data_IF_181605969669
#
_entry.id   IF_181605969669
#
_cell.length_a   1.000
_cell.length_b   1.000
_cell.length_c   1.000
_cell.angle_alpha   90.00
_cell.angle_beta   90.00
_cell.angle_gamma   90.00
#
_symmetry.space_group_name_H-M   'P 1'
#
loop_
_entity.id
_entity.type
_entity.pdbx_description
1 polymer ?
#
# COMPACT_ATOMS: atom_id res chain seq x y z
N UNK A 1 4.86 -23.65 30.47
CA UNK A 1 4.75 -22.00 29.85
C UNK A 1 4.56 -21.74 28.72
N UNK A 2 5.44 -22.61 27.78
CA UNK A 2 4.70 -22.67 26.46
C UNK A 2 2.98 -22.27 26.14
N UNK A 3 2.63 -22.95 26.55
CA UNK A 3 1.09 -22.79 26.52
C UNK A 3 0.05 -21.21 26.71
N UNK A 4 0.83 -20.21 27.02
CA UNK A 4 0.16 -19.18 27.12
C UNK A 4 0.16 -18.22 25.94
N UNK A 5 1.05 -18.89 24.67
CA UNK A 5 0.82 -18.45 24.00
C UNK A 5 0.37 -18.98 22.66
N UNK A 6 -0.16 -20.42 23.01
CA UNK A 6 -0.71 -20.97 21.88
C UNK A 6 -2.05 -20.80 21.76
N UNK A 7 -2.57 -20.76 22.65
CA UNK A 7 -4.31 -20.88 22.88
C UNK A 7 -4.63 -19.34 21.82
N UNK A 8 -3.95 -18.56 22.26
CA UNK A 8 -4.68 -17.08 21.77
C UNK A 8 -4.34 -16.92 20.08
N UNK A 9 -2.71 -17.90 19.54
CA UNK A 9 -2.43 -18.12 18.69
C UNK A 9 -3.36 -18.68 17.69
N UNK A 10 -3.82 -20.17 18.10
CA UNK A 10 -4.87 -20.86 17.46
C UNK A 10 -6.01 -19.83 17.35
N UNK A 11 -6.58 -19.20 18.31
CA UNK A 11 -7.80 -18.35 18.17
C UNK A 11 -7.63 -17.37 17.14
N UNK A 12 -6.35 -16.35 17.24
CA UNK A 12 -6.12 -15.98 16.04
C UNK A 12 -5.62 -16.04 14.76
N UNK A 13 -5.52 -17.11 14.55
CA UNK A 13 -5.39 -18.27 13.25
C UNK A 13 -7.11 -18.25 12.51
N UNK A 14 -7.73 -18.84 13.60
CA UNK A 14 -8.79 -19.05 13.35
C UNK A 14 -10.05 -18.12 12.21
N UNK A 15 -9.86 -16.97 13.65
CA UNK A 15 -10.23 -15.57 13.12
C UNK A 15 -9.90 -14.89 12.05
N UNK A 16 -8.59 -14.84 11.70
CA UNK A 16 -7.75 -14.56 10.63
C UNK A 16 -8.59 -14.94 9.09
N UNK A 17 -8.36 -16.84 9.70
CA UNK A 17 -9.16 -17.47 8.41
C UNK A 17 -10.56 -16.84 8.22
N UNK A 18 -11.36 -17.33 8.79
CA UNK A 18 -12.33 -16.70 8.60
C UNK A 18 -12.83 -14.85 7.95
N UNK A 19 -12.26 -14.55 8.48
CA UNK A 19 -12.02 -13.03 8.13
C UNK A 19 -11.38 -12.74 6.33
N UNK A 20 -10.39 -14.18 6.30
CA UNK A 20 -9.77 -13.90 4.81
C UNK A 20 -10.69 -14.17 4.31
N UNK A 21 -11.42 -15.71 4.19
CA UNK A 21 -12.70 -16.04 3.90
C UNK A 21 -13.78 -15.60 3.27
N UNK A 22 -14.07 -14.53 4.26
CA UNK A 22 -15.90 -14.26 4.00
C UNK A 22 -15.85 -12.97 4.68
N UNK A 23 -14.68 -12.09 5.43
CA UNK A 23 -14.46 -10.43 5.20
C UNK A 23 -15.42 -10.26 7.03
N UNK A 24 -15.73 -11.46 7.60
CA UNK A 24 -16.28 -11.34 8.94
C UNK A 24 -15.52 -12.48 9.75
N UNK A 25 -15.33 -12.17 11.29
CA UNK A 25 -15.17 -13.20 12.13
C UNK A 25 -15.69 -12.98 13.25
N UNK A 26 -16.06 -14.05 14.53
CA UNK A 26 -16.45 -14.14 15.62
C UNK A 26 -15.06 -13.98 16.81
N UNK A 27 -15.20 -14.04 17.89
CA UNK A 27 -14.37 -14.29 19.12
C UNK A 27 -14.49 -15.60 19.37
N UNK A 28 -13.66 -16.67 20.13
CA UNK A 28 -14.51 -17.60 20.76
C UNK A 28 -14.71 -17.17 22.03
N UNK A 29 -16.28 -17.72 22.09
CA UNK A 29 -17.10 -17.60 22.97
C UNK A 29 -18.17 -16.79 22.84
N UNK A 30 -18.17 -16.15 21.42
CA UNK A 30 -19.04 -15.01 21.26
C UNK A 30 -20.26 -15.92 19.61
N UNK A 31 -21.31 -15.15 20.40
CA UNK A 31 -22.39 -16.19 19.20
C UNK A 31 -21.42 -16.26 17.52
N UNK A 32 -21.83 -17.19 16.26
CA UNK A 32 -21.18 -16.90 15.32
C UNK A 32 -22.26 -15.55 14.46
N UNK A 33 -23.74 -15.39 15.35
CA UNK A 33 -24.43 -14.45 14.77
C UNK A 33 -23.67 -12.97 15.50
N UNK A 34 -22.56 -12.87 15.87
CA UNK A 34 -22.24 -11.46 16.78
C UNK A 34 -20.72 -11.40 16.11
N UNK A 35 -20.64 -11.81 14.62
CA UNK A 35 -19.75 -11.87 13.22
C UNK A 35 -19.54 -10.40 13.29
N UNK A 36 -18.03 -9.68 13.26
CA UNK A 36 -17.63 -8.66 12.82
C UNK A 36 -16.63 -8.53 12.23
N UNK A 37 -16.75 -7.38 11.40
CA UNK A 37 -15.58 -6.81 10.43
C UNK A 37 -14.68 -6.27 11.02
N UNK A 38 -14.65 -5.83 12.10
CA UNK A 38 -13.83 -4.64 12.64
C UNK A 38 -12.25 -5.11 13.11
N UNK A 39 -11.33 -4.59 12.20
CA UNK A 39 -10.03 -5.46 12.35
C UNK A 39 -9.42 -5.01 13.70
N UNK A 40 -9.71 -4.24 14.09
CA UNK A 40 -8.65 -3.47 15.35
C UNK A 40 -8.06 -4.26 16.35
N UNK A 41 -9.25 -5.31 16.75
CA UNK A 41 -9.43 -6.20 18.20
C UNK A 41 -8.08 -7.35 17.68
N UNK A 42 -8.70 -7.96 16.29
CA UNK A 42 -7.69 -9.23 15.78
C UNK A 42 -6.36 -8.34 15.37
N UNK A 43 -6.05 -7.24 15.07
CA UNK A 43 -4.67 -6.91 14.95
C UNK A 43 -4.33 -6.48 16.39
N UNK A 44 -4.49 -5.84 17.17
CA UNK A 44 -4.41 -5.79 18.77
C UNK A 44 -3.95 -7.25 19.36
N UNK A 45 -4.51 -8.39 19.27
CA UNK A 45 -4.12 -9.58 19.28
C UNK A 45 -2.62 -10.04 18.86
N UNK A 46 -2.83 -9.90 16.99
CA UNK A 46 -2.24 -10.03 16.34
C UNK A 46 -0.46 -9.27 16.91
N UNK A 47 -0.60 -8.20 17.24
CA UNK A 47 0.02 -7.24 18.10
C UNK A 47 0.88 -7.95 19.04
N UNK A 48 -0.11 -8.03 20.55
CA UNK A 48 0.31 -8.87 21.21
C UNK A 48 0.99 -9.85 21.20
N UNK A 49 0.87 -10.93 20.31
CA UNK A 49 1.42 -12.34 19.82
C UNK A 49 2.81 -11.82 19.26
N UNK A 50 3.07 -11.20 18.51
CA UNK A 50 3.99 -10.83 18.08
C UNK A 50 4.95 -9.95 18.74
N UNK A 51 4.70 -9.39 19.66
CA UNK A 51 5.55 -8.41 20.62
C UNK A 51 6.08 -9.38 22.03
N UNK A 52 5.17 -10.71 21.94
CA UNK A 52 5.76 -11.17 23.04
C UNK A 52 6.82 -12.50 22.34
N UNK A 53 6.43 -12.87 20.95
CA UNK A 53 7.43 -13.43 19.91
C UNK A 53 8.56 -13.07 19.92
N UNK A 54 8.63 -11.44 19.78
CA UNK A 54 10.16 -10.90 19.03
C UNK A 54 10.34 -10.78 20.69
N UNK A 55 10.50 -10.33 21.51
CA UNK A 55 11.01 -10.50 22.89
C UNK A 55 11.43 -11.75 23.63
N UNK A 56 11.08 -13.01 22.62
CA UNK A 56 11.39 -14.43 23.09
C UNK A 56 12.24 -15.16 22.28
N UNK A 57 12.26 -14.27 20.76
CA UNK A 57 13.14 -15.27 19.76
C UNK A 57 14.77 -14.23 20.31
N UNK A 58 15.40 -15.40 20.16
CA UNK A 58 16.88 -15.17 20.03
C UNK A 58 17.20 -13.95 19.21
N UNK A 59 18.23 -13.08 19.49
CA UNK A 59 19.08 -11.97 19.10
C UNK A 59 19.01 -12.12 16.89
N UNK A 60 18.24 -11.46 16.11
CA UNK A 60 18.38 -11.62 14.95
C UNK A 60 19.34 -12.44 14.58
N UNK A 61 20.97 -11.88 15.07
CA UNK A 61 22.27 -12.43 13.98
C UNK A 61 22.14 -13.73 14.74
N UNK A 62 22.12 -14.22 15.91
CA UNK A 62 22.05 -15.70 16.37
C UNK A 62 21.23 -16.73 15.71
N UNK A 63 20.01 -16.30 15.22
CA UNK A 63 19.29 -16.77 14.31
C UNK A 63 19.52 -17.28 13.25
N UNK A 64 20.16 -16.27 12.87
CA UNK A 64 20.28 -16.35 11.10
C UNK A 64 21.53 -17.13 11.35
N UNK A 65 22.53 -17.52 12.01
CA UNK A 65 23.99 -18.03 12.37
C UNK A 65 23.43 -19.47 12.35
N UNK A 66 22.59 -19.87 13.32
CA UNK A 66 21.78 -21.26 13.84
C UNK A 66 21.17 -21.77 12.79
N UNK A 67 20.30 -20.75 11.46
CA UNK A 67 19.57 -21.56 10.43
C UNK A 67 20.48 -21.62 9.55
N UNK A 68 21.46 -21.00 9.09
CA UNK A 68 22.43 -21.31 8.42
C UNK A 68 23.35 -22.56 8.13
N UNK A 69 23.57 -22.68 10.12
CA UNK A 69 24.32 -23.85 10.43
C UNK A 69 23.20 -25.06 10.49
N UNK A 70 22.40 -24.97 9.76
CA UNK A 70 20.96 -25.95 9.93
C UNK A 70 20.39 -26.40 11.92
N UNK A 71 21.17 -26.28 12.27
CA UNK A 71 20.84 -25.96 14.01
C UNK A 71 19.30 -26.20 14.61
N UNK A 72 18.72 -24.69 14.15
CA UNK A 72 17.86 -24.34 14.42
C UNK A 72 16.98 -23.28 13.61
N UNK A 73 15.74 -23.40 13.25
CA UNK A 73 14.75 -22.72 12.35
C UNK A 73 13.47 -21.90 13.09
N UNK A 74 13.67 -20.93 13.20
CA UNK A 74 13.01 -19.89 14.05
C UNK A 74 11.37 -19.82 13.46
N UNK A 75 10.53 -20.46 14.58
CA UNK A 75 9.05 -20.46 13.99
C UNK A 75 8.42 -19.14 13.59
N UNK A 76 8.32 -19.43 11.99
CA UNK A 76 7.34 -18.01 11.81
C UNK A 76 6.29 -18.05 11.69
N UNK A 77 5.27 -18.76 12.07
CA UNK A 77 3.79 -18.55 11.62
C UNK A 77 2.94 -17.69 12.41
N UNK A 78 3.70 -16.87 13.52
CA UNK A 78 3.02 -15.89 13.90
C UNK A 78 2.91 -14.80 13.22
N UNK A 79 4.25 -14.10 12.94
CA UNK A 79 4.45 -13.48 11.89
C UNK A 79 4.07 -13.24 10.58
N UNK A 80 4.00 -14.44 10.20
CA UNK A 80 3.70 -14.84 8.55
C UNK A 80 2.28 -14.71 8.68
N UNK A 81 1.23 -15.01 10.07
CA UNK A 81 -0.04 -14.72 10.03
C UNK A 81 -0.59 -13.04 10.23
N UNK A 82 0.68 -12.30 10.66
CA UNK A 82 0.41 -11.12 11.04
C UNK A 82 0.77 -10.20 10.06
N UNK A 83 1.54 -11.02 8.76
CA UNK A 83 1.87 -10.05 7.69
C UNK A 83 0.66 -10.60 6.35
N UNK A 84 0.03 -11.54 6.63
CA UNK A 84 -1.26 -11.69 5.67
C UNK A 84 -2.07 -10.59 6.29
N UNK A 85 -2.53 -10.59 7.62
CA UNK A 85 -3.07 -10.03 8.21
C UNK A 85 -3.61 -8.38 7.65
N UNK A 86 -1.97 -7.66 8.18
CA UNK A 86 -1.55 -6.67 7.44
C UNK A 86 -1.80 -6.13 5.71
N UNK A 87 -1.87 -7.08 5.27
CA UNK A 87 -1.48 -7.32 3.87
C UNK A 87 -3.08 -7.30 3.28
N UNK A 88 -4.21 -8.05 3.80
CA UNK A 88 -5.56 -8.14 3.87
C UNK A 88 -6.21 -6.61 4.35
N UNK A 89 -5.41 -5.80 5.44
CA UNK A 89 -5.76 -4.80 6.23
C UNK A 89 -5.84 -3.39 5.13
N UNK A 90 -4.16 -3.96 4.33
CA UNK A 90 -3.90 -2.44 3.96
C UNK A 90 -4.04 -2.66 2.16
N UNK A 91 -4.51 -3.81 2.12
CA UNK A 91 -4.11 -4.05 0.16
C UNK A 91 -5.18 -4.75 -0.09
N UNK A 92 -6.36 -5.78 0.56
CA UNK A 92 -6.91 -6.89 0.12
C UNK A 92 -8.34 -6.37 0.31
N UNK A 93 -8.53 -5.39 1.42
CA UNK A 93 -9.64 -4.67 1.87
C UNK A 93 -9.31 -3.44 2.18
N UNK A 94 -8.86 -2.20 1.32
CA UNK A 94 -8.29 -0.79 1.84
C UNK A 94 -9.53 -0.31 2.27
N UNK A 95 -9.42 0.39 3.62
CA UNK A 95 -10.62 1.38 3.79
C UNK A 95 -10.89 2.64 2.74
N UNK A 96 -9.74 3.06 2.42
CA UNK A 96 -9.54 4.39 1.69
C UNK A 96 -8.44 4.20 0.68
N UNK A 97 -8.22 5.50 -0.44
CA UNK A 97 -7.13 5.29 -1.26
C UNK A 97 -5.83 5.32 -0.53
N UNK A 98 -4.94 4.29 -0.40
CA UNK A 98 -3.96 4.00 -0.03
C UNK A 98 -2.82 4.19 -0.65
N UNK A 99 -1.76 5.46 -0.07
CA UNK A 99 -0.48 5.81 -1.08
C UNK A 99 0.29 5.26 -0.45
N UNK A 100 1.16 4.28 -0.91
CA UNK A 100 2.66 3.84 -0.55
C UNK A 100 3.70 4.70 -1.30
N UNK A 101 4.36 5.46 -0.36
CA UNK A 101 5.75 6.39 -0.68
C UNK A 101 6.92 5.68 0.04
N UNK A 102 8.20 6.34 -0.55
CA UNK A 102 9.39 5.58 -0.19
C UNK A 102 10.06 5.89 1.48
N UNK A 103 10.02 7.06 1.58
CA UNK A 103 10.07 7.70 3.09
C UNK A 103 8.79 8.22 3.73
N UNK A 104 8.81 8.41 5.40
CA UNK A 104 7.87 9.33 6.54
C UNK A 104 8.37 10.99 5.65
N UNK A 105 9.02 11.51 4.83
CA UNK A 105 9.33 12.81 4.72
C UNK A 105 7.70 12.55 3.86
N UNK A 106 8.05 11.95 2.53
CA UNK A 106 6.94 11.99 1.50
C UNK A 106 5.31 11.88 2.11
N UNK A 107 5.36 11.16 2.83
CA UNK A 107 4.13 11.49 3.84
C UNK A 107 3.90 13.00 4.06
N UNK A 108 4.74 13.36 5.00
CA UNK A 108 4.21 15.03 5.23
C UNK A 108 4.28 16.21 4.36
N UNK A 109 5.21 16.24 3.27
CA UNK A 109 4.69 16.92 2.25
C UNK A 109 3.61 16.26 1.58
N UNK A 110 3.26 15.52 1.56
CA UNK A 110 1.69 15.40 0.60
C UNK A 110 0.52 16.02 1.66
N UNK A 111 1.05 15.30 2.88
CA UNK A 111 -0.12 15.74 4.08
C UNK A 111 -0.17 17.28 4.08
N UNK A 112 0.79 17.99 4.20
CA UNK A 112 0.72 19.46 4.07
C UNK A 112 0.16 19.84 2.58
N UNK A 113 0.32 19.60 1.51
CA UNK A 113 0.36 20.10 0.53
C UNK A 113 -1.04 19.62 -0.15
N UNK A 114 -1.82 18.42 0.66
CA UNK A 114 -3.31 18.24 0.44
C UNK A 114 -4.19 18.94 0.99
N UNK A 115 -3.45 19.70 2.50
CA UNK A 115 -4.18 20.53 3.12
C UNK A 115 -4.13 21.98 2.51
N UNK A 116 -3.30 22.42 2.13
CA UNK A 116 -2.99 23.91 1.42
C UNK A 116 -3.83 24.20 0.08
N UNK A 117 -3.60 22.65 -0.87
CA UNK A 117 -4.46 22.51 -1.73
C UNK A 117 -5.68 21.83 -1.72
N UNK A 118 -6.57 21.93 -1.11
CA UNK A 118 -8.05 21.04 -0.52
C UNK A 118 -8.81 21.48 -1.49
N UNK A 119 -8.77 22.67 -1.76
CA UNK A 119 -9.84 23.32 -2.17
C UNK A 119 -10.27 22.76 -3.94
N UNK A 120 -8.42 23.06 -4.02
CA UNK A 120 -8.81 21.97 -5.69
C UNK A 120 -8.52 20.44 -5.98
N UNK A 121 -8.29 19.86 -4.91
CA UNK A 121 -8.63 18.59 -4.89
C UNK A 121 -9.48 17.73 -3.62
N UNK A 122 -10.59 17.63 -4.21
CA UNK A 122 -11.83 17.41 -3.42
C UNK A 122 -11.92 15.98 -3.26
N UNK A 123 -11.29 14.93 -4.07
CA UNK A 123 -11.45 13.95 -3.85
C UNK A 123 -10.13 12.85 -3.12
N UNK A 124 -9.25 14.46 -2.57
CA UNK A 124 -8.16 14.11 -1.99
C UNK A 124 -8.19 14.35 -0.24
N UNK A 125 -8.63 15.52 -0.15
CA UNK A 125 -9.50 15.87 0.98
C UNK A 125 -10.59 17.07 1.15
N UNK A 126 -11.44 16.96 2.48
CA UNK A 126 -12.41 18.28 2.32
C UNK A 126 -12.15 18.82 3.35
N UNK A 127 -12.88 19.81 3.90
CA UNK A 127 -13.12 20.64 4.76
C UNK A 127 -14.06 20.58 5.29
N UNK A 128 -14.01 20.19 7.01
CA UNK A 128 -15.25 19.86 7.54
C UNK A 128 -14.70 20.88 9.18
N UNK A 129 -16.16 22.06 9.80
CA UNK A 129 -15.95 22.31 10.42
C UNK A 129 -14.41 23.32 10.66
N UNK A 130 -14.08 23.91 9.78
CA UNK A 130 -12.34 24.65 9.29
C UNK A 130 -11.56 23.70 9.89
N UNK A 131 -11.57 22.68 9.55
CA UNK A 131 -10.35 21.70 9.54
C UNK A 131 -10.30 20.54 8.54
N UNK A 132 -9.46 20.25 7.84
CA UNK A 132 -8.98 19.40 6.51
C UNK A 132 -9.26 18.13 7.06
N UNK A 133 -9.76 17.54 6.49
CA UNK A 133 -10.14 15.85 6.68
C UNK A 133 -9.58 15.12 5.52
N UNK A 134 -8.24 14.45 5.42
CA UNK A 134 -8.08 13.91 4.36
C UNK A 134 -8.96 12.56 3.69
N UNK A 135 -8.76 12.17 2.91
CA UNK A 135 -10.22 11.10 2.30
C UNK A 135 -8.67 10.05 1.70
N UNK A 136 -7.56 10.36 1.73
CA UNK A 136 -6.67 9.25 1.21
C UNK A 136 -5.89 8.87 2.37
N UNK A 137 -5.32 7.67 2.73
CA UNK A 137 -4.56 7.32 3.40
C UNK A 137 -3.01 6.86 2.79
N UNK A 138 -2.18 7.03 4.00
CA UNK A 138 -0.71 7.01 3.41
C UNK A 138 -0.29 5.31 4.60
N UNK A 139 0.26 4.19 3.48
CA UNK A 139 0.89 3.25 4.48
C UNK A 139 2.49 4.43 5.56
N UNK A 140 1.65 4.18 6.72
CA UNK A 140 2.87 4.70 7.52
C UNK A 140 3.44 3.41 8.34
N UNK A 141 4.58 4.05 7.89
CA UNK A 141 5.86 3.02 8.04
C UNK A 141 6.59 2.93 9.51
N UNK A 142 5.62 1.98 10.63
CA UNK A 142 5.68 2.24 11.98
C UNK A 142 7.22 0.79 11.60
N UNK A 143 8.10 0.84 12.46
CA UNK A 143 9.37 -0.77 12.41
C UNK A 143 8.64 -1.58 12.32
N UNK A 144 7.67 -1.89 13.20
CA UNK A 144 6.79 -3.19 13.17
C UNK A 144 6.07 -2.97 11.59
N UNK A 145 5.02 -2.71 11.47
CA UNK A 145 4.81 -2.57 10.16
C UNK A 145 5.78 -2.79 8.53
N UNK A 146 6.73 -2.43 8.86
CA UNK A 146 7.40 -2.74 7.82
C UNK A 146 8.22 -3.54 7.96
N UNK A 147 8.60 -3.98 8.75
CA UNK A 147 9.43 -5.12 9.37
C UNK A 147 8.50 -6.26 8.98
N UNK A 148 7.39 -6.43 9.28
CA UNK A 148 6.25 -7.54 9.45
C UNK A 148 5.50 -7.42 8.03
N UNK A 149 5.53 -6.28 7.07
CA UNK A 149 4.97 -6.77 5.70
C UNK A 149 6.40 -6.54 4.39
N UNK A 150 7.31 -6.89 5.41
CA UNK A 150 8.43 -7.24 4.30
C UNK A 150 8.54 -5.90 3.21
N UNK A 151 8.35 -4.68 3.24
CA UNK A 151 8.67 -4.09 2.26
C UNK A 151 9.41 -3.47 2.50
N UNK A 152 10.61 -4.26 2.41
CA UNK A 152 11.87 -3.67 1.94
C UNK A 152 11.99 -2.38 2.62
N UNK A 153 13.31 -1.64 1.96
CA UNK A 153 13.47 -0.14 2.37
C UNK A 153 13.83 0.31 1.02
N UNK A 154 13.23 1.41 0.84
CA UNK A 154 12.88 2.29 -0.38
C UNK A 154 12.26 1.29 -1.59
N UNK A 155 12.59 2.14 -2.53
CA UNK A 155 12.37 1.66 -3.96
C UNK A 155 12.73 0.28 -4.01
N UNK A 156 13.10 -0.56 -3.01
CA UNK A 156 13.37 -1.85 -3.40
C UNK A 156 12.24 -3.01 -2.65
N UNK A 157 11.67 -2.19 -1.40
CA UNK A 157 10.39 -2.29 -1.27
C UNK A 157 9.19 -2.23 -2.10
N UNK A 158 9.13 -1.36 -2.73
CA UNK A 158 7.90 -0.86 -4.22
C UNK A 158 7.77 -2.04 -4.84
N UNK A 159 9.73 -2.43 -5.04
CA UNK A 159 9.38 -3.50 -6.23
C UNK A 159 8.72 -4.55 -6.26
N UNK A 160 9.22 -5.03 -4.31
CA UNK A 160 8.99 -6.68 -3.86
C UNK A 160 7.43 -6.68 -3.50
N UNK A 161 6.88 -4.97 -3.45
CA UNK A 161 5.15 -5.34 -3.43
C UNK A 161 4.76 -5.46 -4.76
N UNK A 162 5.01 -4.91 -6.09
CA UNK A 162 4.62 -5.10 -7.04
C UNK A 162 4.56 -6.33 -7.43
N UNK A 163 5.60 -6.83 -7.59
CA UNK A 163 5.93 -8.34 -8.26
C UNK A 163 5.42 -9.20 -7.44
N UNK A 164 4.78 -9.29 -6.23
CA UNK A 164 4.37 -10.09 -5.01
C UNK A 164 2.82 -9.57 -4.89
N UNK A 165 2.52 -9.01 -5.33
CA UNK A 165 0.87 -8.50 -5.29
C UNK A 165 0.03 -9.29 -5.32
N UNK A 166 -0.27 -9.77 -6.45
CA UNK A 166 -1.13 -10.90 -7.57
C UNK A 166 -1.14 -12.00 -6.73
N UNK A 167 0.18 -12.34 -6.29
CA UNK A 167 0.45 -13.74 -5.82
C UNK A 167 0.00 -13.93 -4.48
N UNK A 168 0.21 -12.23 -3.72
CA UNK A 168 -0.13 -12.18 -2.31
C UNK A 168 -2.12 -12.28 -2.38
N UNK A 169 -2.12 -11.56 -2.90
CA UNK A 169 -4.22 -11.49 -3.02
C UNK A 169 -4.79 -12.80 -3.16
N UNK A 170 -3.87 -14.14 -3.95
CA UNK A 170 -4.43 -15.33 -3.82
C UNK A 170 -4.48 -15.87 -2.34
N UNK A 171 -3.83 -15.31 -1.27
CA UNK A 171 -4.60 -15.77 -0.64
C UNK A 171 -5.80 -15.62 0.48
N UNK A 172 -6.45 -14.81 0.22
CA UNK A 172 -7.64 -14.03 0.50
C UNK A 172 -8.91 -14.79 -1.34
N UNK A 173 -10.03 -15.07 -0.37
CA UNK A 173 -11.20 -15.21 -1.16
C UNK A 173 -12.02 -14.09 -0.86
N UNK A 174 -12.11 -13.55 0.32
CA UNK A 174 -12.81 -12.33 0.51
C UNK A 174 -11.38 -11.11 0.34
N UNK A 175 -11.88 -10.27 -0.89
CA UNK A 175 -10.61 -9.13 -1.34
C UNK A 175 -11.65 -8.35 -1.94
N UNK A 176 -12.22 -7.64 -1.25
CA UNK A 176 -13.33 -6.31 -1.78
C UNK A 176 -12.68 -5.52 -2.80
N UNK A 177 -11.48 -5.20 -2.46
CA UNK A 177 -10.58 -4.24 -2.99
C UNK A 177 -11.70 -2.76 -3.19
N UNK A 178 -11.90 -2.11 -2.33
CA UNK A 178 -13.30 -1.33 -2.89
C UNK A 178 -12.05 0.44 -3.18
N UNK A 179 -10.83 0.66 -2.89
CA UNK A 179 -10.62 1.70 -3.16
C UNK A 179 -9.08 1.09 -3.91
N UNK A 180 -7.96 2.00 -4.37
CA UNK A 180 -7.04 1.84 -5.36
C UNK A 180 -6.25 1.72 -4.05
N UNK A 181 -4.82 1.29 -4.70
CA UNK A 181 -3.32 1.48 -3.60
C UNK A 181 -2.20 1.96 -5.02
N UNK A 182 -1.92 3.06 -4.42
CA UNK A 182 -1.18 3.87 -5.26
C UNK A 182 0.53 3.89 -4.84
N UNK A 183 1.18 3.05 -5.36
CA UNK A 183 2.51 3.33 -5.06
C UNK A 183 3.05 4.57 -5.77
N UNK A 184 4.02 5.50 -4.73
CA UNK A 184 4.59 7.19 -5.04
C UNK A 184 5.64 6.67 -5.28
N UNK A 185 6.41 6.77 -6.17
CA UNK A 185 8.06 6.70 -6.43
C UNK A 185 8.62 8.29 -7.39
N UNK A 186 9.84 8.45 -6.78
CA UNK A 186 10.62 9.64 -7.82
C UNK A 186 10.63 9.34 -9.13
N UNK A 187 11.16 10.61 -9.76
CA UNK A 187 11.33 10.54 -11.03
C UNK A 187 12.86 10.18 -11.41
N UNK A 188 13.36 9.06 -11.07
CA UNK A 188 14.93 9.26 -10.77
C UNK A 188 15.28 7.52 -11.54
N UNK A 189 16.42 7.50 -10.96
CA UNK A 189 17.20 6.21 -11.41
C UNK A 189 17.37 5.01 -10.72
N UNK A 190 17.16 5.86 -9.10
CA UNK A 190 16.76 4.80 -8.02
C UNK A 190 15.41 3.69 -7.82
N UNK A 191 14.33 3.97 -8.79
CA UNK A 191 13.29 2.90 -8.99
C UNK A 191 13.26 2.07 -10.59
N UNK A 192 14.79 1.77 -11.08
CA UNK A 192 14.86 0.44 -12.22
C UNK A 192 13.93 -0.16 -11.75
N UNK A 193 14.36 -1.09 -11.07
CA UNK A 193 13.42 -2.24 -10.38
C UNK A 193 12.08 -2.21 -10.50
N UNK A 194 11.57 -1.00 -9.52
CA UNK A 194 10.12 -0.78 -9.45
C UNK A 194 9.54 -0.42 -10.75
N UNK A 195 9.97 0.78 -12.16
CA UNK A 195 9.72 0.69 -13.26
C UNK A 195 9.29 -0.61 -14.30
N UNK A 196 10.67 -1.41 -14.03
CA UNK A 196 10.73 -2.64 -14.80
C UNK A 196 9.69 -3.87 -14.23
N UNK A 197 9.00 -3.67 -12.85
CA UNK A 197 8.26 -4.64 -12.24
C UNK A 197 6.64 -4.67 -12.95
N UNK A 198 6.65 -2.53 -12.59
CA UNK A 198 5.20 -1.99 -13.02
C UNK A 198 5.30 -2.23 -14.70
N UNK A 199 5.96 -1.79 -15.83
CA UNK A 199 6.47 -2.52 -16.96
C UNK A 199 5.70 -4.16 -17.18
N UNK A 200 6.27 -4.79 -16.65
CA UNK A 200 6.56 -6.30 -16.21
C UNK A 200 4.61 -6.62 -16.42
N UNK A 201 4.15 -5.54 -15.33
CA UNK A 201 3.13 -6.11 -14.77
C UNK A 201 1.57 -5.41 -15.96
N UNK A 202 1.48 -4.37 -16.08
CA UNK A 202 0.90 -3.37 -16.48
C UNK A 202 0.55 -3.45 -18.07
N UNK A 203 2.41 -3.44 -18.66
CA UNK A 203 2.32 -3.88 -19.86
C UNK A 203 2.78 -2.68 -20.75
N UNK A 204 2.58 -1.19 -19.98
CA UNK A 204 2.56 0.24 -20.49
C UNK A 204 4.19 0.67 -19.99
N UNK A 205 5.04 0.95 -20.88
CA UNK A 205 6.55 1.49 -20.85
C UNK A 205 6.10 2.18 -20.11
N UNK A 206 7.25 2.49 -18.91
CA UNK A 206 7.41 3.38 -17.86
C UNK A 206 9.10 3.80 -18.19
N UNK A 207 9.57 5.01 -17.97
CA UNK A 207 10.85 5.89 -17.91
C UNK A 207 10.68 7.37 -17.50
N UNK A 208 12.06 7.56 -16.77
CA UNK A 208 12.48 8.61 -16.70
C UNK A 208 11.47 9.98 -17.42
N UNK A 209 11.17 9.67 -18.97
CA UNK A 209 10.89 10.72 -19.71
C UNK A 209 9.53 10.22 -20.26
N UNK A 210 8.88 9.68 -19.93
CA UNK A 210 7.02 8.72 -20.00
C UNK A 210 6.47 10.32 -18.93
N UNK A 211 5.02 10.80 -19.81
CA UNK A 211 4.51 11.49 -19.14
C UNK A 211 3.20 11.29 -19.27
N UNK A 212 2.82 10.14 -19.12
CA UNK A 212 1.10 9.61 -18.36
C UNK A 212 1.12 9.41 -16.68
N UNK A 213 -0.21 9.92 -16.50
CA UNK A 213 -0.76 10.65 -14.99
C UNK A 213 -0.28 9.51 -13.84
N UNK A 214 -0.49 8.23 -14.86
CA UNK A 214 -0.72 7.04 -13.92
C UNK A 214 -0.12 5.85 -14.82
N UNK A 215 0.11 4.77 -13.76
CA UNK A 215 0.51 3.31 -14.46
C UNK A 215 -0.98 2.39 -13.99
N UNK A 216 -1.72 1.83 -14.75
CA UNK A 216 -2.64 0.58 -14.24
C UNK A 216 -1.69 -0.62 -14.21
N UNK A 217 -1.48 -0.95 -12.67
CA UNK A 217 -0.73 -2.15 -12.83
C UNK A 217 -1.67 -4.07 -12.11
N UNK A 218 -2.94 -3.97 -12.63
CA UNK A 218 -4.24 -4.89 -12.31
C UNK A 218 -4.31 -4.48 -11.06
N UNK A 219 -5.50 -5.09 -11.11
CA UNK A 219 -6.37 -5.11 -9.86
C UNK A 219 -6.70 -3.83 -9.10
N UNK A 220 -6.40 -3.28 -7.99
CA UNK A 220 -6.62 -2.06 -7.19
C UNK A 220 -4.90 -1.63 -7.33
N UNK A 221 -4.06 -2.15 -7.63
CA UNK A 221 -2.96 -1.42 -7.87
C UNK A 221 -2.12 -0.78 -8.79
N UNK A 222 -1.90 0.54 -8.48
CA UNK A 222 -0.97 1.77 -9.60
C UNK A 222 -0.02 2.23 -9.13
N UNK A 223 0.97 2.57 -10.15
CA UNK A 223 1.84 3.65 -9.87
C UNK A 223 1.79 4.34 -10.68
N UNK A 224 2.35 5.74 -9.53
CA UNK A 224 2.45 7.09 -9.87
C UNK A 224 4.31 7.38 -9.65
N UNK A 225 4.46 8.56 -10.42
CA UNK A 225 5.97 9.15 -10.86
C UNK A 225 5.58 10.32 -9.81
N UNK A 226 6.56 10.93 -9.36
CA UNK A 226 7.02 12.38 -9.63
C UNK A 226 6.84 13.37 -10.79
N UNK A 227 5.78 13.89 -11.16
CA UNK A 227 6.26 14.79 -12.18
C UNK A 227 7.30 15.03 -12.92
N UNK A 228 7.57 15.01 -14.37
CA UNK A 228 9.10 15.16 -14.93
C UNK A 228 9.07 17.12 -14.68
N UNK A 229 8.28 17.79 -14.53
CA UNK A 229 8.27 18.78 -14.49
C UNK A 229 8.76 19.90 -16.34
N UNK A 230 8.70 21.08 -16.29
CA UNK A 230 8.88 21.94 -17.71
C UNK A 230 10.08 20.83 -18.78
N UNK A 231 10.71 19.97 -18.14
CA UNK A 231 11.88 19.24 -19.12
C UNK A 231 11.78 18.01 -18.62
N UNK A 232 11.88 17.08 -19.03
CA UNK A 232 11.80 15.74 -19.18
C UNK A 232 13.49 15.08 -18.40
N UNK A 233 13.50 15.73 -17.05
CA UNK A 233 14.43 14.98 -16.31
C UNK A 233 13.97 13.99 -15.07
N UNK A 234 15.53 13.87 -14.64
CA UNK A 234 15.25 13.23 -13.33
C UNK A 234 14.71 13.93 -12.33
N UNK A 235 13.80 13.47 -11.58
CA UNK A 235 13.23 14.74 -10.39
C UNK A 235 13.09 13.68 -9.10
N UNK A 236 13.22 14.52 -7.97
CA UNK A 236 13.06 13.58 -6.46
C UNK A 236 12.28 14.55 -6.28
N UNK A 237 10.85 14.42 -5.07
CA UNK A 237 10.11 14.72 -4.99
C UNK A 237 10.38 15.96 -3.86
N UNK A 238 11.74 15.85 -3.27
CA UNK A 238 12.00 17.54 -2.71
C UNK A 238 11.64 18.83 -4.19
N UNK A 239 12.02 18.42 -5.08
CA UNK A 239 12.59 19.40 -6.14
C UNK A 239 11.22 20.12 -6.67
N UNK A 240 9.93 19.61 -5.50
CA UNK A 240 8.20 20.29 -5.87
C UNK A 240 8.81 21.62 -4.85
N UNK A 241 9.23 21.83 -4.39
CA UNK A 241 9.64 22.53 -3.26
C UNK A 241 9.91 23.97 -4.02
N UNK A 242 9.64 25.44 -3.21
CA UNK A 242 10.11 26.34 -4.20
C UNK A 242 11.66 26.26 -3.57
N UNK A 243 12.76 27.13 -4.39
CA UNK A 243 14.09 27.21 -3.98
C UNK A 243 14.34 28.02 -2.82
N UNK A 244 13.27 28.85 -2.42
CA UNK A 244 13.52 29.77 -1.00
C UNK A 244 13.17 28.65 0.43
N UNK A 245 12.66 27.95 0.00
CA UNK A 245 12.04 26.74 1.21
C UNK A 245 13.21 25.92 1.52
N UNK A 246 13.61 25.21 0.50
CA UNK A 246 14.92 24.65 0.43
C UNK A 246 16.15 25.13 0.90
N UNK A 247 16.32 26.61 0.50
CA UNK A 247 17.53 27.10 0.93
C UNK A 247 17.06 27.22 2.54
N UNK A 248 16.25 27.30 3.27
CA UNK A 248 15.96 27.10 5.09
C UNK A 248 16.88 26.55 5.62
N UNK A 249 17.95 27.32 6.38
CA UNK A 249 18.55 26.49 7.43
C UNK A 249 18.26 26.28 8.80
N UNK A 250 18.73 25.22 9.28
CA UNK A 250 18.17 24.48 10.28
C UNK A 250 19.06 24.86 11.72
N UNK A 251 19.14 25.83 12.54
CA UNK A 251 20.83 25.84 13.59
C UNK A 251 22.03 25.99 12.68
N UNK A 252 21.67 26.64 12.17
CA UNK A 252 23.05 27.15 10.78
C UNK A 252 23.28 26.01 9.59
N UNK A 253 22.29 24.64 9.77
CA UNK A 253 22.53 23.60 9.11
C UNK A 253 22.37 23.61 7.33
N UNK A 254 22.76 23.19 6.28
CA UNK A 254 21.63 23.39 5.03
C UNK A 254 20.89 22.19 5.13
N UNK A 255 20.07 22.03 4.18
CA UNK A 255 18.94 20.89 3.94
C UNK A 255 20.03 20.22 2.26
N UNK A 256 20.38 18.60 2.88
CA UNK A 256 20.88 18.00 1.75
C UNK A 256 19.92 16.46 2.08
N UNK A 257 19.05 16.40 0.94
CA UNK A 257 18.39 15.04 0.84
C UNK A 257 19.31 14.13 0.60
N UNK A 258 20.52 13.85 0.67
CA UNK A 258 21.58 12.86 -0.05
C UNK A 258 22.05 12.89 1.29
N UNK A 259 22.45 13.49 2.63
CA UNK A 259 23.03 13.71 3.86
C UNK A 259 22.83 12.21 4.29
N UNK A 260 24.35 11.61 4.29
CA UNK A 260 24.84 10.39 4.70
C UNK A 260 25.11 10.71 6.24
N UNK A 261 25.27 9.65 6.88
CA UNK A 261 25.41 9.73 8.53
C UNK A 261 27.10 10.21 8.87
N UNK A 262 26.63 10.95 9.68
CA UNK A 262 27.89 11.52 10.54
C UNK A 262 28.30 13.02 9.78
N UNK A 263 27.53 13.25 8.66
CA UNK A 263 27.14 14.80 8.29
C UNK A 263 26.46 15.57 9.64
N UNK A 264 27.27 16.37 9.95
CA UNK A 264 26.85 17.77 11.17
C UNK A 264 26.64 18.66 10.36
N UNK A 265 26.84 19.53 9.38
CA UNK A 265 26.64 20.29 8.75
C UNK A 265 25.41 20.66 7.90
N UNK A 266 24.75 19.45 7.25
CA UNK A 266 23.50 19.54 6.76
C UNK A 266 22.37 18.52 7.65
N UNK A 267 21.39 18.83 7.23
CA UNK A 267 19.92 18.29 7.95
C UNK A 267 19.27 17.42 6.92
N UNK A 268 18.61 16.37 7.18
CA UNK A 268 18.48 15.01 5.76
C UNK A 268 16.10 15.29 5.74
N UNK A 269 16.06 14.83 4.90
CA UNK A 269 14.56 14.67 4.57
C UNK A 269 13.58 15.30 5.57
N UNK A 270 13.74 13.98 6.45
CA UNK A 270 13.00 14.18 7.90
C UNK A 270 13.02 15.18 8.72
N UNK A 271 14.36 16.01 8.47
CA UNK A 271 14.27 17.32 9.60
C UNK A 271 13.39 18.27 8.67
N UNK A 272 14.20 18.39 7.37
CA UNK A 272 13.39 19.31 6.39
C UNK A 272 11.81 19.15 6.38
N UNK A 273 11.14 17.86 6.37
CA UNK A 273 9.87 17.81 6.66
C UNK A 273 9.31 18.23 7.60
N UNK A 274 9.73 18.14 9.24
CA UNK A 274 8.95 18.20 10.44
C UNK A 274 9.05 19.58 10.41
N UNK A 275 10.71 20.25 10.33
CA UNK A 275 10.85 21.51 11.15
C UNK A 275 10.77 22.31 10.09
N UNK A 276 11.04 22.15 9.08
CA UNK A 276 10.51 23.22 7.70
C UNK A 276 9.50 23.29 7.51
N UNK A 277 9.07 22.04 6.53
CA UNK A 277 7.85 22.13 5.74
C UNK A 277 6.60 22.33 6.54
N UNK A 278 6.75 21.38 7.71
CA UNK A 278 5.44 21.15 8.75
C UNK A 278 5.00 22.91 8.90
N UNK A 279 6.34 23.43 9.34
CA UNK A 279 6.26 24.60 10.08
C UNK A 279 5.46 26.51 8.96
N UNK A 280 5.86 25.98 7.76
CA UNK A 280 5.28 26.83 6.76
C UNK A 280 4.03 26.64 5.89
N UNK A 281 3.92 25.58 6.85
CA UNK A 281 2.53 24.58 5.41
C UNK A 281 1.38 25.12 5.68
N UNK A 282 0.82 26.66 6.21
CA UNK A 282 0.10 27.65 6.05
C UNK A 282 0.49 28.77 5.55
N UNK A 283 1.46 29.38 4.62
CA UNK A 283 2.25 30.16 4.35
C UNK A 283 2.88 30.02 2.77
N UNK A 284 2.78 28.27 2.84
CA UNK A 284 3.06 27.74 1.37
C UNK A 284 2.10 27.68 0.35
N UNK A 285 1.96 27.62 -0.89
CA UNK A 285 1.23 27.62 -1.64
C UNK A 285 1.53 26.26 -2.57
N UNK A 286 2.46 25.39 -2.37
CA UNK A 286 2.66 23.85 -2.87
C UNK A 286 2.71 23.86 -4.83
N UNK A 287 3.29 24.68 -4.79
CA UNK A 287 2.58 25.10 -6.70
C UNK A 287 3.22 23.64 -7.54
N UNK A 288 4.78 23.34 -7.12
CA UNK A 288 5.21 22.10 -7.67
C UNK A 288 4.18 20.95 -7.45
N UNK A 289 3.54 20.89 -6.23
CA UNK A 289 2.64 19.52 -6.18
C UNK A 289 1.07 19.63 -6.64
N UNK A 290 0.83 20.52 -7.09
CA UNK A 290 -0.60 20.61 -7.94
C UNK A 290 -0.49 19.55 -9.36
N UNK A 291 0.52 19.60 -9.97
CA UNK A 291 0.12 18.16 -11.12
C UNK A 291 0.19 16.90 -10.08
N UNK A 292 1.49 16.55 -9.66
CA UNK A 292 1.27 15.27 -8.41
C UNK A 292 0.24 14.84 -7.94
N UNK A 293 -0.77 15.98 -7.25
CA UNK A 293 -1.99 15.64 -6.81
C UNK A 293 -3.15 15.41 -7.91
N UNK A 294 -3.40 15.94 -9.20
CA UNK A 294 -3.73 16.17 -10.46
C UNK A 294 -3.26 14.67 -10.37
N UNK A 295 -2.53 14.19 -10.88
CA UNK A 295 -1.71 12.41 -11.34
C UNK A 295 -2.74 11.43 -10.14
N UNK A 296 -2.75 11.85 -8.93
CA UNK A 296 -3.52 10.80 -7.85
C UNK A 296 -5.01 10.96 -8.29
N UNK A 297 -5.66 12.06 -8.02
CA UNK A 297 -7.12 12.07 -8.29
C UNK A 297 -7.54 11.45 -9.45
N UNK A 298 -6.26 11.67 -10.59
CA UNK A 298 -6.78 10.83 -12.04
C UNK A 298 -6.69 9.25 -11.62
N UNK A 299 -5.85 8.96 -10.44
CA UNK A 299 -5.99 7.35 -10.36
C UNK A 299 -7.85 6.98 -9.86
N UNK A 300 -7.91 8.01 -9.06
CA UNK A 300 -9.22 7.89 -7.80
C UNK A 300 -9.94 7.87 -9.28
N UNK A 301 -10.08 8.40 -9.99
CA UNK A 301 -11.32 9.03 -11.24
C UNK A 301 -11.08 7.37 -11.93
N UNK A 302 -10.18 7.11 -12.00
CA UNK A 302 -10.13 5.67 -13.49
C UNK A 302 -10.73 4.56 -12.68
N UNK A 303 -10.39 3.88 -10.72
CA UNK A 303 -10.45 3.08 -10.18
C UNK A 303 -11.85 3.59 -10.07
N UNK A 304 -12.58 4.61 -10.09
CA UNK A 304 -14.66 4.50 -9.65
C UNK A 304 -14.64 4.29 -10.99
N UNK A 305 -14.16 4.55 -12.77
CA UNK A 305 -14.88 4.22 -13.44
C UNK A 305 -14.99 2.57 -13.80
N UNK A 306 -13.26 1.76 -13.45
CA UNK A 306 -13.44 0.55 -13.17
C UNK A 306 -14.47 0.21 -12.30
N UNK A 307 -14.50 -0.12 -11.37
CA UNK A 307 -15.52 0.02 -10.16
C UNK A 307 -17.17 -0.14 -10.64
N UNK A 308 -17.68 0.97 -11.14
CA UNK A 308 -18.91 1.60 -12.25
C UNK A 308 -19.10 0.54 -13.53
N UNK A 309 -18.02 0.02 -13.86
CA UNK A 309 -17.75 -0.31 -15.35
C UNK A 309 -18.97 -1.74 -14.83
N UNK A 310 -20.20 -2.17 -15.14
CA UNK A 310 -21.28 -3.40 -15.35
C UNK A 310 -20.04 -4.77 -15.85
N UNK A 311 -19.77 -5.15 -15.03
CA UNK A 311 -19.30 -6.84 -15.14
C UNK A 311 -19.64 -7.34 -16.00
N UNK A 312 -18.95 -7.39 -16.78
CA UNK A 312 -19.48 -8.53 -18.29
C UNK A 312 -20.31 -9.40 -18.23
N UNK A 313 -21.08 -9.43 -17.89
CA UNK A 313 -22.11 -10.81 -17.79
C UNK A 313 -21.66 -11.97 -18.51
N UNK A 314 -21.02 -12.92 -18.34
CA UNK A 314 -20.89 -14.46 -19.43
C UNK A 314 -21.89 -14.05 -20.19
N UNK A 315 -22.09 -14.51 -21.38
CA UNK A 315 -23.28 -14.96 -22.50
C UNK A 315 -23.99 -15.87 -22.08
N UNK A 316 -25.16 -15.80 -21.35
CA UNK A 316 -26.16 -16.66 -21.02
C UNK A 316 -25.87 -18.12 -22.29
N UNK A 317 -25.90 -19.34 -21.52
CA UNK A 317 -25.46 -20.30 -22.61
C UNK A 317 -26.46 -20.70 -23.45
N UNK A 318 -26.04 -20.77 -24.76
CA UNK A 318 -27.16 -21.15 -25.64
C UNK A 318 -28.21 -22.09 -25.85
N UNK A 319 -29.64 -21.48 -25.73
CA UNK A 319 -30.38 -22.72 -25.50
C UNK A 319 -30.17 -23.42 -26.15
N UNK A 320 -30.39 -24.60 -25.56
CA UNK A 320 -29.46 -26.12 -26.13
C UNK A 320 -30.63 -26.40 -27.29
N UNK A 321 -30.45 -27.07 -28.40
CA UNK A 321 -31.26 -26.58 -29.35
C UNK A 321 -31.82 -28.31 -29.20
N UNK A 322 -33.38 -28.70 -29.14
CA UNK A 322 -33.68 -29.73 -29.13
C UNK A 322 -33.55 -30.87 -29.48
N UNK A 323 -32.92 -32.06 -28.85
CA UNK A 323 -33.00 -33.34 -30.24
C UNK A 323 -34.10 -33.41 -30.96
N UNK A 324 -34.20 -33.61 -32.50
CA UNK A 324 -34.21 -34.02 -33.41
C UNK A 324 -34.85 -35.39 -32.98
N UNK A 325 -36.41 -35.53 -33.01
CA UNK A 325 -37.16 -37.14 -32.85
C UNK A 325 -36.49 -38.37 -33.82
N UNK A 326 -36.67 -39.41 -33.81
CA UNK A 326 -36.10 -40.60 -35.10
C UNK A 326 -37.54 -40.75 -35.60
N UNK A 327 -36.82 -40.89 -36.98
CA UNK A 327 -37.64 -41.48 -38.09
C UNK A 327 -38.56 -42.42 -37.92
N UNK A 328 -40.38 -41.96 -37.94
CA UNK A 328 -41.14 -43.19 -38.08
C UNK A 328 -40.74 -44.38 -38.64
N UNK A 329 -40.71 -45.74 -38.05
CA UNK A 329 -41.06 -46.93 -38.96
C UNK A 329 -41.82 -46.89 -39.67
N UNK A 330 -42.26 -47.03 -40.89
CA UNK A 330 -42.79 -47.77 -42.35
C UNK A 330 -42.74 -49.06 -41.95
N UNK A 331 -44.09 -50.11 -41.28
CA UNK A 331 -43.95 -50.94 -41.73
C UNK A 331 -45.41 -51.29 -42.63
N UNK A 332 -44.65 -52.12 -43.42
CA UNK A 332 -46.04 -52.85 -44.68
C UNK A 332 -45.41 -53.10 -45.67
N UNK A 333 -46.18 -54.68 -45.95
CA UNK A 333 -46.80 -55.42 -45.32
C UNK A 333 -46.03 -57.04 -45.36
#
# INVERSE_FOLDING_TARGET
>A
RLCRVLAPYRAARAMCNSLFQTGFYFKPGDDPADATDNLNPLEGTLSHIYFVKARRDRKPRVNKLAKAAGEFNPPRAPEDLYRKFLFYKYFAAPKAPLIVTEGISDITYLQCAIRALVKKFPLLGKEEDGKVIRLVHFLTPTGTSRDILNLGHGAAGQASLISSYTNNLKNYAHKPMANPVIILCDNDDGPKTVFKNAEKKGGTKITTTTIDPFYYLGENLYLVKVPEGGTTRRREIEELFQPALLATKLNGKSFDPKKDHGDDTHYGKVAFAESVVRANASSEDFPGFEELLERIEAVLKHYAAILAAPSAAPPAPAAATAPVPPPASTATP
#
